data_IF_795985990839
#
_entry.id   IF_795985990839
#
_cell.length_a   1.000
_cell.length_b   1.000
_cell.length_c   1.000
_cell.angle_alpha   90.00
_cell.angle_beta   90.00
_cell.angle_gamma   90.00
#
_symmetry.space_group_name_H-M   'P 1'
#
loop_
_entity.id
_entity.type
_entity.pdbx_description
1 polymer ?
#
# COMPACT_ATOMS: atom_id res chain seq x y z
N UNK A 1 7.86 13.04 8.57
CA UNK A 1 8.71 13.88 7.33
C UNK A 1 7.81 13.32 6.35
N UNK A 2 7.51 13.58 5.40
CA UNK A 2 7.02 13.37 4.03
C UNK A 2 7.87 13.20 2.43
N UNK A 3 7.38 11.96 1.79
CA UNK A 3 8.79 11.57 0.79
C UNK A 3 8.65 12.91 -0.33
N UNK A 4 10.17 13.79 -0.75
CA UNK A 4 9.76 14.60 -1.76
C UNK A 4 8.63 14.66 -2.50
N UNK A 5 8.85 12.99 -3.05
CA UNK A 5 8.29 12.89 -4.87
C UNK A 5 6.82 12.90 -4.25
N UNK A 6 5.91 12.63 -2.55
CA UNK A 6 4.80 12.88 -3.29
C UNK A 6 4.69 14.78 -2.96
N UNK A 7 5.36 15.34 -2.93
CA UNK A 7 5.14 17.01 -3.16
C UNK A 7 5.20 17.17 -4.14
N UNK A 8 5.63 16.72 -4.76
CA UNK A 8 6.07 17.06 -6.63
C UNK A 8 4.80 16.45 -7.62
N UNK A 9 4.48 15.10 -7.43
CA UNK A 9 3.82 14.94 -8.27
C UNK A 9 2.48 13.85 -7.60
N UNK A 10 2.08 13.65 -6.64
CA UNK A 10 1.43 13.20 -5.65
C UNK A 10 1.70 11.79 -5.80
N UNK A 11 0.60 10.80 -5.70
CA UNK A 11 0.95 9.06 -5.08
C UNK A 11 0.86 8.68 -6.46
N UNK A 12 0.27 8.85 -7.35
CA UNK A 12 0.66 7.87 -8.73
C UNK A 12 2.39 7.40 -8.95
N UNK A 13 3.12 8.88 -9.48
CA UNK A 13 4.54 8.74 -9.68
C UNK A 13 5.18 8.18 -8.45
N UNK A 14 5.33 8.60 -7.62
CA UNK A 14 5.08 7.66 -6.13
C UNK A 14 5.28 6.45 -6.19
N UNK A 15 4.32 5.91 -6.03
CA UNK A 15 4.23 4.61 -6.57
C UNK A 15 5.05 3.92 -7.50
N UNK A 16 5.28 4.70 -8.80
CA UNK A 16 5.55 4.30 -9.73
C UNK A 16 7.23 4.24 -9.41
N UNK A 17 8.36 4.99 -9.06
CA UNK A 17 9.34 5.33 -8.36
C UNK A 17 9.31 4.10 -7.10
N UNK A 18 8.48 3.70 -6.56
CA UNK A 18 8.90 2.44 -5.53
C UNK A 18 8.76 1.34 -6.06
N UNK A 19 7.65 1.12 -7.23
CA UNK A 19 8.16 0.01 -8.33
C UNK A 19 8.99 -0.67 -8.87
N UNK A 20 9.61 0.48 -9.51
CA UNK A 20 10.86 0.33 -9.89
C UNK A 20 12.16 0.41 -8.84
N UNK A 21 12.00 0.38 -7.89
CA UNK A 21 13.27 -0.17 -6.91
C UNK A 21 12.93 -1.02 -6.00
N UNK A 22 11.91 -1.63 -6.51
CA UNK A 22 11.31 -3.23 -6.31
C UNK A 22 11.87 -4.43 -6.30
N UNK A 23 12.83 -5.21 -5.19
CA UNK A 23 13.40 -6.29 -5.74
C UNK A 23 12.86 -7.00 -6.76
N UNK A 24 11.33 -7.07 -6.39
CA UNK A 24 10.40 -8.16 -7.00
C UNK A 24 9.58 -7.33 -8.29
N UNK A 25 9.34 -7.83 -9.38
CA UNK A 25 8.61 -7.35 -10.52
C UNK A 25 7.00 -6.99 -9.96
N UNK A 26 6.76 -5.71 -10.06
CA UNK A 26 5.46 -5.18 -9.71
C UNK A 26 4.93 -4.48 -11.10
N UNK A 27 3.13 -5.01 -10.95
CA UNK A 27 2.63 -4.62 -11.69
C UNK A 27 1.43 -3.33 -11.36
N UNK A 28 1.01 -2.45 -11.97
CA UNK A 28 0.22 -1.32 -11.54
C UNK A 28 -0.76 -1.34 -12.13
N UNK A 29 -1.86 -1.14 -11.86
CA UNK A 29 -3.05 -0.86 -11.90
C UNK A 29 -3.64 0.74 -11.01
N UNK A 30 -3.25 1.98 -11.51
CA UNK A 30 -3.17 2.79 -11.32
C UNK A 30 -4.20 4.05 -11.96
N UNK A 31 -5.19 4.06 -10.85
CA UNK A 31 -6.26 5.33 -11.20
C UNK A 31 -6.22 6.68 -10.58
N UNK A 32 -5.29 7.32 -10.08
CA UNK A 32 -4.94 8.38 -8.85
C UNK A 32 -4.57 9.48 -9.85
N UNK A 33 -5.25 9.65 -10.59
CA UNK A 33 -4.53 10.83 -11.54
C UNK A 33 -5.22 12.65 -11.03
N UNK A 34 -5.35 12.26 -9.69
CA UNK A 34 -5.79 13.93 -9.15
C UNK A 34 -5.29 13.65 -7.87
N UNK A 35 -5.17 14.77 -7.23
CA UNK A 35 -4.85 15.14 -5.76
C UNK A 35 -5.36 14.53 -4.50
N UNK A 36 -4.92 14.08 -3.66
CA UNK A 36 -5.62 13.45 -2.58
C UNK A 36 -5.11 14.47 -1.51
N UNK A 37 -6.13 14.47 -0.23
CA UNK A 37 -5.29 14.91 1.15
C UNK A 37 -4.01 14.03 1.43
N UNK A 38 -3.27 15.11 2.06
CA UNK A 38 -1.71 15.25 1.92
C UNK A 38 -1.52 13.58 2.85
N UNK A 39 -1.76 13.76 4.06
CA UNK A 39 -2.29 12.55 4.56
C UNK A 39 -2.60 11.38 4.40
N UNK A 40 -3.57 11.31 3.61
CA UNK A 40 -4.23 9.68 2.65
C UNK A 40 -3.00 9.53 2.01
N UNK A 41 -2.36 10.50 1.19
CA UNK A 41 -1.06 9.74 0.29
C UNK A 41 -0.10 9.57 0.91
N UNK A 42 0.30 10.19 1.99
CA UNK A 42 1.19 9.55 2.94
C UNK A 42 1.36 7.99 3.38
N UNK A 43 -0.03 8.24 3.73
CA UNK A 43 -0.48 6.77 4.41
C UNK A 43 -0.40 5.75 3.02
N UNK A 44 -1.18 5.92 2.28
CA UNK A 44 -1.11 4.83 0.98
C UNK A 44 0.76 4.91 0.57
N UNK A 45 1.14 5.87 0.67
CA UNK A 45 2.87 5.67 0.18
C UNK A 45 3.55 4.82 1.06
N UNK A 46 3.56 4.42 2.54
CA UNK A 46 4.16 3.97 3.08
C UNK A 46 3.33 2.36 3.24
N UNK A 47 1.88 2.13 2.92
CA UNK A 47 1.78 1.16 3.00
C UNK A 47 1.97 0.65 1.73
N UNK A 48 2.05 0.93 0.55
CA UNK A 48 2.80 0.42 -0.33
C UNK A 48 4.25 -0.02 -0.30
N UNK A 49 4.95 1.04 0.05
CA UNK A 49 6.28 0.89 0.23
C UNK A 49 6.90 -0.27 1.55
N UNK A 50 5.66 -0.46 2.60
CA UNK A 50 5.92 -1.63 3.09
C UNK A 50 5.89 -3.17 2.88
N UNK A 51 4.76 -2.80 1.94
CA UNK A 51 4.06 -4.33 1.08
C UNK A 51 5.08 -4.80 0.79
N UNK A 52 5.84 -3.65 0.08
CA UNK A 52 6.60 -4.26 -1.49
C UNK A 52 7.97 -4.62 -0.53
N UNK A 53 8.15 -4.38 0.42
CA UNK A 53 9.32 -4.61 1.68
C UNK A 53 9.29 -6.11 1.50
N UNK A 54 7.87 -6.54 2.50
CA UNK A 54 7.87 -7.54 2.93
C UNK A 54 7.27 -8.62 2.25
N UNK A 55 7.40 -8.51 0.48
CA UNK A 55 7.30 -9.07 -0.51
C UNK A 55 8.59 -9.33 -0.78
N UNK A 56 9.38 -8.82 -0.59
CA UNK A 56 11.02 -9.20 -1.23
C UNK A 56 11.47 -10.06 -0.10
N UNK A 57 11.23 -9.35 1.35
CA UNK A 57 12.20 -10.39 2.43
C UNK A 57 11.64 -11.05 3.08
N UNK A 58 10.29 -11.38 3.14
CA UNK A 58 9.55 -12.46 3.86
C UNK A 58 8.66 -13.02 3.23
N UNK A 59 8.09 -12.87 1.97
CA UNK A 59 6.89 -13.36 1.43
C UNK A 59 7.72 -14.50 0.28
N UNK A 60 9.04 -14.18 -0.26
CA UNK A 60 9.45 -14.57 -1.43
C UNK A 60 8.62 -14.56 -2.59
N UNK A 61 7.90 -13.56 -2.56
CA UNK A 61 7.26 -13.51 -3.89
C UNK A 61 8.13 -13.21 -5.19
N UNK A 62 7.35 -13.96 -6.21
CA UNK A 62 7.90 -13.46 -7.45
C UNK A 62 7.21 -12.50 -8.20
N UNK A 63 6.27 -12.09 -7.65
CA UNK A 63 5.68 -10.61 -8.23
C UNK A 63 4.25 -10.28 -7.32
N UNK A 64 4.39 -9.02 -7.60
CA UNK A 64 3.17 -8.47 -6.68
C UNK A 64 3.03 -7.27 -7.47
N UNK A 65 1.35 -7.03 -7.12
CA UNK A 65 0.47 -6.56 -8.41
C UNK A 65 0.09 -5.11 -7.21
N UNK A 66 -0.08 -4.00 -7.56
CA UNK A 66 -0.49 -2.43 -7.04
C UNK A 66 -1.66 -2.51 -7.40
N UNK A 67 -3.03 -2.13 -6.93
CA UNK A 67 -4.21 -1.73 -7.73
C UNK A 67 -4.93 -0.10 -6.65
N UNK A 68 -4.63 1.02 -7.07
CA UNK A 68 -4.88 2.08 -6.32
C UNK A 68 -5.94 2.91 -7.04
N UNK A 69 -7.61 3.17 -6.44
CA UNK A 69 -8.21 4.03 -7.60
C UNK A 69 -8.87 5.08 -6.21
N UNK A 70 -8.80 6.03 -7.17
CA UNK A 70 -9.21 7.38 -6.23
C UNK A 70 -10.65 7.63 -6.57
N UNK A 71 -11.26 6.96 -6.19
CA UNK A 71 -13.13 7.06 -6.02
C UNK A 71 -13.45 8.99 -5.48
N UNK A 72 -14.61 9.07 -5.68
CA UNK A 72 -15.03 10.27 -5.30
C UNK A 72 -14.84 10.44 -3.67
N UNK A 73 -15.08 9.79 -2.75
CA UNK A 73 -15.03 9.88 -1.53
C UNK A 73 -14.08 8.56 -0.93
N UNK A 74 -13.31 8.00 -1.36
CA UNK A 74 -12.83 6.75 -1.04
C UNK A 74 -11.43 6.93 -2.01
N UNK A 75 -10.43 6.32 -1.22
CA UNK A 75 -9.27 5.75 -2.07
C UNK A 75 -9.19 4.20 -1.75
N UNK A 76 -9.77 3.26 -2.92
CA UNK A 76 -9.02 2.36 -2.62
C UNK A 76 -7.66 1.74 -2.62
N UNK A 77 -7.19 1.10 -2.36
CA UNK A 77 -5.93 0.75 -2.26
C UNK A 77 -5.77 -1.11 -2.42
N UNK A 78 -5.04 -1.43 -3.14
CA UNK A 78 -5.31 -3.14 -3.15
C UNK A 78 -3.28 -3.58 -3.42
N UNK A 79 -2.95 -4.35 -2.77
CA UNK A 79 -1.28 -4.70 -2.91
C UNK A 79 -1.24 -6.37 -2.29
N UNK A 80 -1.32 -7.39 -3.42
CA UNK A 80 -1.35 -8.64 -3.48
C UNK A 80 -0.03 -9.51 -4.14
N UNK A 81 0.24 -10.04 -3.41
CA UNK A 81 1.92 -10.78 -3.61
C UNK A 81 1.51 -12.66 -4.05
N UNK A 82 2.42 -13.20 -4.67
CA UNK A 82 2.28 -14.32 -4.39
C UNK A 82 3.29 -15.39 -4.01
N UNK A 83 3.63 -15.07 -2.30
CA UNK A 83 4.33 -15.23 -1.58
C UNK A 83 4.36 -16.55 -0.88
N UNK A 84 4.60 -17.26 0.36
CA UNK A 84 4.14 -17.93 0.96
C UNK A 84 2.95 -17.71 1.55
N UNK A 85 2.57 -16.28 2.09
CA UNK A 85 1.58 -16.16 3.22
C UNK A 85 1.69 -16.15 4.37
N UNK A 86 0.92 -16.01 4.96
CA UNK A 86 1.10 -16.39 6.69
C UNK A 86 1.73 -15.09 7.51
N UNK A 87 1.40 -14.31 6.84
CA UNK A 87 2.01 -12.89 7.25
C UNK A 87 0.23 -12.28 8.18
N UNK A 88 1.18 -12.02 9.46
CA UNK A 88 -0.22 -10.93 10.24
C UNK A 88 0.05 -9.66 10.99
N UNK A 89 -0.60 -8.83 10.76
CA UNK A 89 -1.04 -7.71 11.96
C UNK A 89 0.21 -7.82 13.08
N UNK A 90 0.91 -6.73 13.70
CA UNK A 90 1.68 -7.71 15.14
C UNK A 90 2.74 -8.55 14.30
N UNK A 91 3.29 -8.96 13.27
CA UNK A 91 4.18 -9.96 13.27
C UNK A 91 5.53 -9.17 13.17
N UNK A 92 5.41 -8.53 13.73
CA UNK A 92 6.77 -7.73 14.13
C UNK A 92 7.58 -7.00 12.60
N UNK A 93 6.64 -6.69 11.46
CA UNK A 93 6.55 -5.94 10.19
C UNK A 93 6.06 -4.88 9.84
N UNK A 94 6.10 -4.52 11.06
CA UNK A 94 5.90 -3.02 10.48
C UNK A 94 4.08 -2.84 10.56
N UNK A 95 3.65 -3.95 10.17
CA UNK A 95 1.91 -3.98 9.47
C UNK A 95 1.00 -2.81 11.04
N UNK A 96 1.11 -3.34 12.07
CA UNK A 96 0.35 -2.65 13.08
C UNK A 96 0.83 -1.27 12.55
N UNK A 97 1.69 -0.61 12.45
CA UNK A 97 1.80 0.83 12.00
C UNK A 97 1.27 1.58 11.18
N UNK A 98 1.31 0.16 10.58
CA UNK A 98 0.30 0.64 9.26
C UNK A 98 -1.32 1.11 9.03
N UNK A 99 -1.58 -0.26 10.06
CA UNK A 99 -2.91 -0.06 10.39
C UNK A 99 -3.50 1.29 11.36
N UNK A 100 -2.57 1.40 12.47
CA UNK A 100 -2.88 2.13 12.86
C UNK A 100 -3.00 3.63 12.17
N UNK A 101 -2.18 3.78 11.43
CA UNK A 101 -1.90 5.21 10.78
C UNK A 101 -3.35 5.25 9.87
N UNK A 102 -3.30 4.43 8.88
CA UNK A 102 -4.92 3.76 7.89
C UNK A 102 -6.11 4.28 8.91
N UNK A 103 -5.84 4.06 10.19
CA UNK A 103 -7.42 3.73 11.23
C UNK A 103 -7.20 5.21 11.91
N UNK A 104 -6.43 5.99 11.91
CA UNK A 104 -6.48 7.29 12.27
C UNK A 104 -6.89 8.42 11.20
N UNK A 105 -7.16 7.78 10.34
CA UNK A 105 -7.51 8.77 9.16
C UNK A 105 -9.14 7.99 8.83
N UNK A 106 -9.85 7.10 9.49
CA UNK A 106 -11.03 7.06 9.53
C UNK A 106 -10.91 5.91 8.34
N UNK A 107 -9.96 5.03 8.09
CA UNK A 107 -9.79 4.28 7.17
C UNK A 107 -9.62 2.66 7.67
N UNK A 108 -9.43 1.82 6.61
CA UNK A 108 -9.38 0.12 7.13
C UNK A 108 -8.40 -0.20 6.60
N UNK A 109 -7.43 -1.13 7.08
CA UNK A 109 -6.73 -1.79 6.11
C UNK A 109 -6.49 -3.37 7.05
N UNK A 110 -7.31 -4.22 5.75
CA UNK A 110 -7.31 -5.77 6.17
C UNK A 110 -6.71 -6.42 5.66
N UNK A 111 -5.95 -7.78 5.89
CA UNK A 111 -4.91 -8.44 5.42
C UNK A 111 -5.60 -10.01 5.22
N UNK A 112 -5.01 -10.72 4.36
CA UNK A 112 -5.28 -11.75 3.85
C UNK A 112 -4.07 -12.43 3.62
N UNK A 113 -3.66 -13.58 4.59
CA UNK A 113 -2.62 -14.12 4.00
C UNK A 113 -2.33 -15.26 4.58
N UNK A 114 -3.16 -16.49 4.11
CA UNK A 114 -3.22 -17.84 4.00
C UNK A 114 -1.84 -18.37 3.92
N UNK A 115 -1.50 -19.23 4.85
CA UNK A 115 0.17 -19.93 4.46
C UNK A 115 -0.22 -20.40 3.03
N UNK A 116 0.76 -20.52 2.42
CA UNK A 116 1.34 -20.76 0.82
C UNK A 116 0.50 -20.30 -0.33
N UNK A 117 -0.43 -19.35 -0.43
CA UNK A 117 -1.46 -18.47 -0.83
C UNK A 117 -1.25 -16.90 -0.94
N UNK A 118 0.28 -16.28 -0.90
CA UNK A 118 0.19 -15.25 -0.77
C UNK A 118 -0.27 -14.32 0.02
N UNK A 119 -0.05 -13.02 0.04
CA UNK A 119 -0.55 -12.18 1.17
C UNK A 119 -1.43 -11.16 0.33
N UNK A 120 -2.90 -10.79 0.27
CA UNK A 120 -2.88 -9.32 -0.03
C UNK A 120 -3.82 -8.09 0.89
N UNK A 121 -3.41 -7.22 1.16
CA UNK A 121 -3.62 -6.15 1.71
C UNK A 121 -4.48 -5.06 1.09
N UNK A 122 -5.41 -5.02 1.90
CA UNK A 122 -6.84 -4.01 1.31
C UNK A 122 -6.84 -2.95 2.19
N UNK A 123 -6.61 -2.05 1.43
CA UNK A 123 -7.09 -0.33 2.00
C UNK A 123 -8.14 0.71 1.51
N UNK A 124 -8.68 0.55 2.48
CA UNK A 124 -9.90 1.68 2.59
C UNK A 124 -9.72 3.23 3.37
N UNK A 125 -9.25 4.45 2.66
CA UNK A 125 -9.11 5.35 3.05
C UNK A 125 -10.50 6.84 2.74
N UNK A 126 -11.01 7.14 3.21
CA UNK A 126 -12.15 8.28 3.22
C UNK A 126 -11.07 9.64 2.49
N UNK A 127 -11.42 10.35 1.37
CA UNK A 127 -11.09 11.18 1.11
C UNK A 127 -12.14 12.58 1.30
N UNK A 128 -12.80 12.18 1.78
CA UNK A 128 -13.53 13.88 2.59
C UNK A 128 -13.03 13.96 4.11
N UNK A 129 -12.44 15.23 3.88
CA UNK A 129 -11.50 15.82 4.65
C UNK A 129 -12.15 16.64 6.44
N UNK A 130 -13.51 16.22 6.02
CA UNK A 130 -13.77 16.62 7.41
C UNK A 130 -14.71 15.85 7.95
#
# INVERSE_FOLDING_TARGET
MHPAILSKGGLGPAIKTLARRSAVPVELDLNVDRRMPESVEVAAYYVVAEALTNAAKHARASEVVVSAVAGDDELHLTIGDDGIGGAVAGGGSGLIGLKDRVEALAGRLGISSPPGSGTTLNVVIPLQGE
#
